data_IF_847109043762
#
_entry.id   IF_847109043762
#
_cell.length_a   1.000
_cell.length_b   1.000
_cell.length_c   1.000
_cell.angle_alpha   90.00
_cell.angle_beta   90.00
_cell.angle_gamma   90.00
#
_symmetry.space_group_name_H-M   'P 1'
#
loop_
_entity.id
_entity.type
_entity.pdbx_description
1 polymer ?
#
# COMPACT_ATOMS: atom_id res chain seq x y z
N UNK A 1 27.22 13.64 -25.25
CA UNK A 1 27.73 14.71 -24.60
C UNK A 1 26.54 15.21 -23.67
N UNK A 2 27.72 15.20 -22.28
CA UNK A 2 26.91 15.56 -21.82
C UNK A 2 26.32 16.51 -21.28
N UNK A 3 25.07 16.91 -21.22
CA UNK A 3 24.58 18.47 -21.11
C UNK A 3 24.69 19.26 -20.26
N UNK A 4 25.21 18.66 -18.82
CA UNK A 4 25.05 18.72 -17.15
C UNK A 4 26.73 19.30 -17.62
N UNK A 5 27.50 19.16 -17.92
CA UNK A 5 28.80 19.29 -17.87
C UNK A 5 28.67 21.15 -18.67
N UNK A 6 28.27 21.20 -19.96
CA UNK A 6 28.25 22.25 -21.12
C UNK A 6 27.69 23.36 -20.91
N UNK A 7 26.15 23.42 -20.55
CA UNK A 7 25.58 24.56 -20.19
C UNK A 7 25.75 24.75 -18.50
N UNK A 8 25.68 25.94 -17.94
CA UNK A 8 25.76 26.81 -16.85
C UNK A 8 24.51 26.17 -16.15
N UNK A 9 24.70 26.20 -14.72
CA UNK A 9 23.26 25.42 -14.22
C UNK A 9 22.04 26.43 -14.06
N UNK A 10 21.68 27.90 -14.20
CA UNK A 10 21.00 28.51 -14.44
C UNK A 10 20.26 28.67 -15.50
N UNK A 11 21.12 27.93 -16.81
CA UNK A 11 19.98 28.48 -18.52
C UNK A 11 19.97 26.86 -17.95
N UNK A 12 20.60 25.58 -17.69
CA UNK A 12 19.61 24.56 -17.42
C UNK A 12 18.44 24.45 -16.79
N UNK A 13 18.59 24.87 -15.76
CA UNK A 13 17.49 25.59 -15.10
C UNK A 13 16.09 26.13 -15.93
N UNK A 14 16.46 26.77 -16.82
CA UNK A 14 15.55 27.60 -17.10
C UNK A 14 15.04 26.51 -18.41
N UNK A 15 15.86 25.66 -19.20
CA UNK A 15 15.26 24.04 -19.99
C UNK A 15 14.23 23.82 -18.89
N UNK A 16 15.04 23.25 -17.92
CA UNK A 16 14.02 22.44 -17.43
C UNK A 16 12.85 23.18 -16.69
N UNK A 17 12.35 24.09 -16.71
CA UNK A 17 11.46 24.94 -16.72
C UNK A 17 10.18 24.40 -17.79
N UNK A 18 10.82 24.32 -19.02
CA UNK A 18 10.11 24.63 -20.23
C UNK A 18 9.50 22.77 -20.29
N UNK A 19 10.34 22.13 -19.73
CA UNK A 19 9.48 20.34 -20.10
C UNK A 19 8.59 20.23 -18.89
N UNK A 20 7.33 19.15 -19.88
CA UNK A 20 6.73 18.94 -19.43
C UNK A 20 6.65 18.50 -18.00
N UNK A 21 5.33 18.20 -16.63
CA UNK A 21 6.25 17.81 -15.56
C UNK A 21 6.57 16.24 -15.61
N UNK A 22 5.72 15.04 -16.66
CA UNK A 22 6.12 13.66 -16.71
C UNK A 22 7.39 14.13 -17.61
N UNK A 23 7.67 15.14 -18.25
CA UNK A 23 9.37 15.29 -18.94
C UNK A 23 10.44 15.37 -17.78
N UNK A 24 10.12 16.32 -16.65
CA UNK A 24 10.85 16.65 -15.66
C UNK A 24 11.02 15.60 -14.60
N UNK A 25 10.19 14.72 -14.50
CA UNK A 25 10.57 13.85 -13.86
C UNK A 25 11.24 12.47 -14.15
N UNK A 26 11.12 12.27 -15.26
CA UNK A 26 11.75 11.60 -16.38
C UNK A 26 13.13 11.84 -16.20
N UNK A 27 13.51 13.43 -16.55
CA UNK A 27 14.64 14.20 -16.14
C UNK A 27 15.39 14.03 -14.83
N UNK A 28 14.82 14.31 -13.70
CA UNK A 28 15.08 13.96 -12.04
C UNK A 28 15.48 12.44 -11.97
N UNK A 29 15.44 11.77 -12.60
CA UNK A 29 15.87 10.31 -12.57
C UNK A 29 16.65 10.05 -13.69
N UNK A 30 17.33 10.60 -14.33
CA UNK A 30 18.60 10.30 -15.43
C UNK A 30 19.73 10.64 -14.79
N UNK A 31 20.15 11.45 -14.27
CA UNK A 31 21.22 11.41 -13.16
C UNK A 31 21.00 12.47 -12.01
N UNK A 32 22.28 11.97 -11.29
CA UNK A 32 22.30 12.96 -9.84
C UNK A 32 22.14 14.42 -9.76
N UNK A 33 23.17 15.50 -11.45
CA UNK A 33 23.25 16.87 -11.40
C UNK A 33 21.59 17.41 -11.99
N UNK A 34 20.78 16.64 -12.80
CA UNK A 34 19.44 16.68 -13.24
C UNK A 34 18.88 16.67 -11.54
N UNK A 35 18.89 15.50 -10.96
CA UNK A 35 18.42 15.98 -9.90
C UNK A 35 18.27 16.99 -8.43
N UNK A 36 19.81 16.98 -8.38
CA UNK A 36 20.44 18.17 -7.84
C UNK A 36 19.23 19.74 -7.87
N UNK A 37 19.78 19.95 -9.81
CA UNK A 37 19.03 21.46 -9.90
C UNK A 37 17.15 21.18 -9.84
N UNK A 38 17.04 19.97 -10.36
CA UNK A 38 15.05 20.04 -10.29
C UNK A 38 14.61 20.13 -8.55
N UNK A 39 15.17 19.26 -7.81
CA UNK A 39 14.97 19.58 -6.34
C UNK A 39 15.43 20.85 -5.81
N UNK A 40 16.77 21.14 -5.66
CA UNK A 40 17.09 22.63 -4.66
C UNK A 40 16.31 23.74 -5.84
N UNK A 41 15.79 23.65 -7.31
CA UNK A 41 14.78 24.96 -7.64
C UNK A 41 13.60 24.56 -7.62
N UNK A 42 12.69 23.72 -6.84
CA UNK A 42 11.38 23.35 -7.31
C UNK A 42 10.91 23.11 -8.25
N UNK A 43 11.69 22.64 -9.27
CA UNK A 43 10.66 22.60 -10.75
C UNK A 43 10.25 21.92 -11.19
N UNK A 44 9.84 20.46 -10.26
CA UNK A 44 9.23 19.43 -10.64
C UNK A 44 7.73 19.72 -9.34
N UNK A 45 6.52 20.02 -10.50
CA UNK A 45 4.88 20.93 -9.60
C UNK A 45 4.04 19.58 -9.70
N UNK A 46 4.35 18.63 -8.75
CA UNK A 46 3.75 17.46 -8.54
C UNK A 46 2.35 17.43 -8.38
N UNK A 47 1.72 19.13 -8.62
CA UNK A 47 0.22 19.33 -8.90
C UNK A 47 -0.24 19.53 -10.30
N UNK A 48 0.64 19.27 -11.43
CA UNK A 48 0.61 18.64 -12.74
C UNK A 48 1.02 17.26 -13.20
N UNK A 49 1.32 16.80 -12.41
CA UNK A 49 1.74 15.62 -12.31
C UNK A 49 0.23 14.66 -12.76
N UNK A 50 0.35 13.90 -13.92
CA UNK A 50 -1.22 12.95 -13.57
C UNK A 50 -0.86 12.09 -12.34
N UNK A 51 -2.04 12.32 -11.94
CA UNK A 51 -2.81 11.46 -10.84
C UNK A 51 -3.42 10.22 -11.28
N UNK A 52 -2.29 9.06 -11.33
CA UNK A 52 -2.76 7.93 -11.57
C UNK A 52 -2.25 6.89 -10.86
N UNK A 53 -3.12 5.96 -10.45
CA UNK A 53 -2.56 4.82 -9.80
C UNK A 53 -1.90 3.77 -10.83
N UNK A 54 -0.57 3.55 -10.61
CA UNK A 54 0.24 2.29 -11.70
C UNK A 54 -0.44 1.35 -11.38
N UNK A 55 -1.21 0.52 -10.24
CA UNK A 55 -1.13 -0.94 -9.91
C UNK A 55 -1.33 -0.56 -8.25
N UNK A 56 -1.76 -1.86 -7.81
CA UNK A 56 -1.33 -2.27 -7.14
C UNK A 56 -1.11 -3.71 -5.87
N UNK A 57 0.15 -3.18 -5.45
CA UNK A 57 0.83 -4.28 -4.79
C UNK A 57 0.07 -5.05 -3.84
N UNK A 58 0.41 -6.34 -3.72
CA UNK A 58 -0.56 -7.46 -2.65
C UNK A 58 0.59 -8.41 -2.70
N UNK A 59 0.49 -8.57 -1.35
CA UNK A 59 1.58 -9.66 -0.06
C UNK A 59 -0.11 -10.47 -0.27
N UNK A 60 0.52 -12.13 -0.75
CA UNK A 60 -0.58 -13.07 0.02
C UNK A 60 -0.27 -13.90 0.20
N UNK A 61 -0.62 -14.84 1.27
CA UNK A 61 -1.05 -15.45 2.32
C UNK A 61 0.80 -16.34 1.91
N UNK A 62 0.28 -17.01 1.37
CA UNK A 62 1.01 -18.25 0.88
C UNK A 62 2.15 -18.23 -0.24
N UNK A 63 2.59 -16.86 -0.51
CA UNK A 63 3.16 -16.60 -1.61
C UNK A 63 4.47 -15.69 -1.14
N UNK A 64 5.69 -15.95 -1.68
CA UNK A 64 7.36 -15.35 -1.24
C UNK A 64 7.43 -14.03 -1.83
N UNK A 65 6.36 -13.81 -2.73
CA UNK A 65 6.72 -12.40 -3.24
C UNK A 65 5.94 -11.61 -2.96
N UNK A 66 5.48 -10.38 -3.17
CA UNK A 66 4.40 -9.80 -3.60
C UNK A 66 4.10 -9.55 -5.06
N UNK A 67 2.75 -9.84 -5.46
CA UNK A 67 2.37 -9.74 -6.91
C UNK A 67 1.89 -8.28 -7.37
N UNK A 68 2.15 -7.91 -8.49
CA UNK A 68 1.51 -6.41 -8.94
C UNK A 68 0.27 -6.53 -9.86
N UNK A 69 -0.65 -6.06 -9.64
CA UNK A 69 -1.50 -6.29 -10.01
C UNK A 69 -2.04 -4.94 -10.81
N UNK A 70 -1.88 -4.78 -12.08
CA UNK A 70 -2.10 -3.23 -13.15
C UNK A 70 -2.97 -3.59 -14.36
N UNK A 71 -2.55 -2.58 -15.08
CA UNK A 71 -3.04 -1.97 -16.39
C UNK A 71 -1.93 -2.64 -17.21
N UNK A 72 -1.62 -3.78 -18.36
CA UNK A 72 -0.48 -3.75 -18.99
C UNK A 72 0.07 -2.64 -19.68
N UNK A 73 1.13 -1.90 -19.93
CA UNK A 73 1.73 -0.83 -20.48
C UNK A 73 2.47 -0.84 -21.20
N UNK A 74 3.02 -0.75 -22.14
CA UNK A 74 3.68 -0.16 -23.35
C UNK A 74 4.94 0.39 -22.97
N UNK A 75 4.78 1.19 -22.04
CA UNK A 75 6.16 2.04 -21.29
C UNK A 75 7.08 1.09 -20.17
N UNK A 76 7.97 1.59 -19.85
CA UNK A 76 9.00 1.10 -18.53
C UNK A 76 8.02 0.44 -17.95
N UNK A 77 7.52 -0.65 -17.36
CA UNK A 77 7.19 -1.46 -16.48
C UNK A 77 7.47 -1.12 -15.43
N UNK A 78 6.58 -1.13 -14.48
CA UNK A 78 6.82 -1.57 -13.10
C UNK A 78 6.60 -2.42 -12.97
N UNK A 79 7.42 -3.37 -11.86
CA UNK A 79 7.49 -5.07 -11.86
C UNK A 79 7.49 -4.87 -10.12
N UNK A 80 6.88 -5.95 -9.62
CA UNK A 80 6.90 -6.24 -8.50
C UNK A 80 7.72 -7.59 -8.33
N UNK A 81 8.78 -7.81 -9.20
CA UNK A 81 9.79 -8.75 -9.19
C UNK A 81 10.41 -8.54 -8.68
N UNK A 82 10.67 -7.19 -8.62
CA UNK A 82 12.15 -6.25 -7.33
C UNK A 82 13.88 -7.16 -8.03
N UNK A 83 13.67 -7.86 -9.10
CA UNK A 83 14.89 -8.37 -9.94
C UNK A 83 16.63 -7.66 -9.40
N UNK A 84 16.23 -6.12 -9.21
CA UNK A 84 17.21 -5.01 -8.79
C UNK A 84 17.79 -5.62 -7.85
N UNK A 85 16.73 -5.96 -6.98
CA UNK A 85 17.58 -6.23 -5.00
C UNK A 85 18.66 -7.01 -4.85
N UNK A 86 19.32 -7.15 -4.34
CA UNK A 86 20.33 -8.31 -3.72
C UNK A 86 19.49 -10.12 -4.17
N UNK A 87 20.35 -10.97 -4.46
CA UNK A 87 19.87 -12.02 -4.54
C UNK A 87 19.54 -12.82 -3.69
N UNK A 88 19.31 -12.56 -2.43
CA UNK A 88 18.86 -13.05 -1.19
C UNK A 88 17.38 -12.49 -1.22
N UNK A 89 17.23 -11.71 -1.20
CA UNK A 89 15.99 -11.07 -1.47
C UNK A 89 14.74 -11.48 -2.73
N UNK A 90 15.31 -11.18 -4.06
CA UNK A 90 14.66 -12.10 -4.81
C UNK A 90 14.40 -13.87 -4.90
N UNK A 91 14.86 -14.49 -4.11
CA UNK A 91 15.59 -16.24 -4.23
C UNK A 91 14.17 -16.24 -3.79
N UNK A 92 13.06 -16.56 -3.86
CA UNK A 92 12.25 -17.30 -3.38
C UNK A 92 12.17 -18.11 -1.54
N UNK A 93 13.37 -18.68 -1.73
CA UNK A 93 14.06 -19.49 -0.41
C UNK A 93 13.57 -18.44 0.61
N UNK A 94 13.81 -17.41 0.28
CA UNK A 94 13.61 -16.00 1.04
C UNK A 94 12.44 -15.29 1.06
N UNK A 95 11.17 -15.59 1.78
CA UNK A 95 9.82 -14.37 1.73
C UNK A 95 10.04 -13.35 2.11
N UNK A 96 10.24 -12.51 1.06
CA UNK A 96 10.05 -10.83 1.29
C UNK A 96 8.48 -10.27 1.32
N UNK A 97 8.26 -9.43 1.58
CA UNK A 97 7.18 -8.90 2.49
C UNK A 97 6.88 -7.28 1.90
N UNK A 98 5.90 -7.06 1.44
CA UNK A 98 5.75 -5.21 1.48
C UNK A 98 5.37 -4.90 3.30
N UNK A 99 5.97 -4.28 3.49
CA UNK A 99 5.35 -3.33 5.46
C UNK A 99 4.18 -2.69 4.99
N UNK A 100 5.23 -1.30 4.26
CA UNK A 100 4.63 -0.22 3.68
C UNK A 100 4.68 0.39 2.41
N UNK A 101 4.01 1.66 2.20
CA UNK A 101 4.29 1.93 1.13
C UNK A 101 3.73 4.20 0.98
N UNK A 102 4.97 4.63 0.59
CA UNK A 102 4.08 5.98 0.53
C UNK A 102 4.82 7.02 -0.38
N UNK A 103 4.16 8.12 -1.10
CA UNK A 103 4.40 8.31 -2.17
C UNK A 103 5.21 7.98 -3.27
N UNK A 104 5.08 7.32 -3.99
CA UNK A 104 6.06 6.37 -4.56
C UNK A 104 7.09 5.18 -4.22
N UNK A 105 7.74 5.31 -2.93
CA UNK A 105 8.35 4.38 -2.03
C UNK A 105 7.71 2.87 -1.84
N UNK A 106 8.34 1.97 -1.57
CA UNK A 106 7.92 1.08 -0.91
C UNK A 106 8.79 0.37 0.41
N UNK A 107 8.44 0.37 1.68
CA UNK A 107 9.42 -0.71 2.35
C UNK A 107 9.33 -2.23 2.66
N UNK A 108 9.96 -3.21 1.93
CA UNK A 108 10.29 -4.07 2.11
C UNK A 108 11.23 -4.25 3.16
N UNK A 109 10.28 -6.01 3.67
CA UNK A 109 11.08 -6.97 4.69
C UNK A 109 11.55 -7.98 4.49
N UNK A 110 12.78 -8.46 4.47
CA UNK A 110 12.73 -10.29 3.89
C UNK A 110 12.61 -11.11 5.22
N UNK A 111 12.67 -12.22 4.54
CA UNK A 111 13.21 -13.75 5.89
C UNK A 111 13.70 -13.63 7.12
N UNK A 112 14.53 -12.63 6.89
CA UNK A 112 15.87 -12.05 7.42
C UNK A 112 15.75 -10.76 8.71
N UNK A 113 14.38 -10.03 9.00
CA UNK A 113 14.15 -8.86 9.52
C UNK A 113 14.74 -8.02 8.90
N UNK A 114 15.44 -8.02 7.53
CA UNK A 114 16.47 -6.63 6.83
C UNK A 114 15.22 -5.68 6.48
N UNK A 115 15.41 -4.43 6.32
CA UNK A 115 14.64 -3.67 5.62
C UNK A 115 15.15 -3.00 4.06
N UNK A 116 14.33 -2.80 3.36
CA UNK A 116 14.85 -2.27 2.04
C UNK A 116 13.55 -1.09 1.70
N UNK A 117 14.11 0.31 1.78
CA UNK A 117 13.51 1.22 1.27
C UNK A 117 13.22 1.18 -0.88
N UNK A 118 12.36 0.94 -1.35
CA UNK A 118 12.76 0.93 -2.51
C UNK A 118 11.59 1.84 -3.36
N UNK A 119 12.27 1.97 -4.72
CA UNK A 119 11.39 3.31 -5.49
C UNK A 119 11.29 2.17 -7.14
N UNK A 120 10.33 1.20 -7.33
CA UNK A 120 9.97 0.58 -8.23
C UNK A 120 10.14 1.14 -9.38
N UNK A 121 9.71 2.76 -9.56
CA UNK A 121 9.53 3.31 -10.65
C UNK A 121 10.89 3.63 -11.81
N UNK A 122 11.90 3.98 -10.29
CA UNK A 122 13.43 4.29 -10.53
C UNK A 122 14.79 2.73 -10.65
N UNK A 123 13.42 1.81 -9.65
CA UNK A 123 14.49 0.53 -9.58
C UNK A 123 15.68 0.84 -8.63
N UNK A 124 16.00 2.09 -7.60
CA UNK A 124 16.80 2.37 -6.33
C UNK A 124 16.20 2.25 -5.33
N UNK A 125 17.21 1.65 -4.71
CA UNK A 125 17.36 1.39 -3.20
C UNK A 125 18.00 1.75 -2.16
N UNK A 126 17.53 1.56 -0.63
CA UNK A 126 18.83 0.98 0.20
C UNK A 126 17.87 0.80 1.45
N UNK A 127 19.59 -0.35 2.12
CA UNK A 127 18.90 -0.90 2.57
C UNK A 127 19.05 -0.19 4.36
N UNK A 128 17.94 -0.53 5.07
CA UNK A 128 17.91 0.35 7.01
C UNK A 128 19.38 -0.53 7.29
N UNK A 129 19.58 0.43 8.33
CA UNK A 129 20.65 -0.56 9.28
C UNK A 129 19.77 -1.32 10.63
N UNK A 130 20.38 -2.39 11.29
CA UNK A 130 19.31 -3.02 11.87
C UNK A 130 18.94 -2.00 13.10
N UNK A 131 17.66 -2.40 13.83
CA UNK A 131 16.78 -1.31 14.26
C UNK A 131 17.53 -1.71 16.00
N UNK A 132 17.49 -0.38 16.72
CA UNK A 132 18.67 -0.51 17.85
C UNK A 132 17.90 -1.64 18.83
N UNK A 133 16.69 -1.82 18.84
CA UNK A 133 15.44 -2.55 19.92
C UNK A 133 15.98 -3.96 19.99
N UNK A 134 16.01 -4.39 18.62
CA UNK A 134 16.19 -5.59 18.02
C UNK A 134 17.54 -6.53 18.36
N UNK A 135 18.66 -5.67 19.06
CA UNK A 135 20.16 -6.24 19.84
C UNK A 135 19.57 -6.24 20.82
N UNK A 136 18.30 -6.33 21.50
CA UNK A 136 18.87 -6.39 23.10
C UNK A 136 17.30 -7.39 23.67
N UNK A 137 16.44 -8.22 22.73
CA UNK A 137 15.99 -9.28 23.05
C UNK A 137 16.26 -9.83 22.96
N UNK A 138 16.92 -11.55 23.31
CA UNK A 138 17.42 -12.63 22.19
C UNK A 138 16.10 -13.91 22.86
N UNK A 139 14.83 -13.10 22.90
CA UNK A 139 13.25 -14.20 23.06
C UNK A 139 12.64 -12.99 22.48
N UNK A 140 12.10 -13.06 21.13
CA UNK A 140 10.87 -11.90 20.80
C UNK A 140 9.39 -13.28 21.01
N UNK A 141 8.36 -12.55 21.66
CA UNK A 141 7.41 -13.76 21.48
C UNK A 141 6.29 -13.35 20.04
N UNK A 142 6.78 -14.65 19.60
CA UNK A 142 6.39 -14.92 17.97
C UNK A 142 5.38 -14.39 17.57
N UNK A 143 4.23 -14.04 19.13
CA UNK A 143 2.93 -13.46 18.37
C UNK A 143 2.95 -11.77 18.06
N UNK A 144 4.04 -11.15 17.95
CA UNK A 144 4.12 -9.86 17.42
C UNK A 144 4.58 -9.58 16.22
N UNK A 145 4.36 -9.22 15.55
CA UNK A 145 4.54 -8.87 14.51
C UNK A 145 4.48 -7.35 14.49
N UNK A 146 5.81 -6.97 14.06
CA UNK A 146 6.40 -5.42 14.37
C UNK A 146 6.13 -4.92 12.62
N UNK A 147 5.55 -3.94 12.81
CA UNK A 147 5.34 -3.81 11.48
C UNK A 147 5.73 -2.32 11.47
N UNK A 148 6.80 -1.52 10.25
CA UNK A 148 7.52 -0.40 10.59
C UNK A 148 6.86 0.28 9.29
N UNK A 149 6.31 1.71 9.48
CA UNK A 149 6.09 3.02 8.63
C UNK A 149 6.65 3.66 7.89
N UNK A 150 6.44 3.78 6.85
CA UNK A 150 7.80 4.81 5.87
C UNK A 150 6.58 5.97 5.64
N UNK A 151 7.52 7.16 6.01
CA UNK A 151 7.19 8.36 6.07
C UNK A 151 7.96 9.00 4.84
N UNK A 152 7.51 9.55 3.48
CA UNK A 152 7.99 10.66 2.56
C UNK A 152 7.14 11.43 2.12
N UNK A 153 7.83 12.76 1.49
CA UNK A 153 7.29 13.87 1.16
C UNK A 153 7.74 13.90 0.37
N UNK A 154 8.06 13.96 -1.44
CA UNK A 154 8.69 14.47 -2.33
C UNK A 154 8.46 15.83 -2.34
N UNK A 155 7.69 16.56 -1.94
CA UNK A 155 7.41 17.60 -2.29
C UNK A 155 8.47 18.53 -1.34
N UNK A 156 8.64 17.99 -0.24
CA UNK A 156 9.05 18.71 1.16
C UNK A 156 10.56 18.57 1.31
N UNK A 157 11.00 17.24 0.79
CA UNK A 157 12.07 16.73 1.26
C UNK A 157 12.73 15.37 0.35
N UNK A 158 13.40 15.39 -0.37
CA UNK A 158 14.23 13.98 -0.91
C UNK A 158 14.53 12.85 -0.11
N UNK A 159 14.28 13.31 1.03
CA UNK A 159 14.64 12.10 2.55
C UNK A 159 13.64 11.66 2.88
N UNK A 160 13.45 10.23 2.99
CA UNK A 160 12.40 9.33 3.72
C UNK A 160 12.98 9.35 5.25
N UNK A 161 11.94 8.84 6.67
CA UNK A 161 12.01 8.39 7.57
C UNK A 161 11.08 7.24 7.65
N UNK A 162 11.81 6.27 8.99
CA UNK A 162 10.95 5.03 8.83
C UNK A 162 10.59 5.07 10.50
N UNK A 163 9.48 4.58 10.87
CA UNK A 163 8.87 4.99 12.39
C UNK A 163 8.52 3.33 12.75
N UNK A 164 9.16 2.56 13.45
CA UNK A 164 8.49 1.55 14.49
C UNK A 164 7.04 1.68 14.86
N UNK A 165 6.76 0.71 15.05
CA UNK A 165 5.58 1.00 15.59
C UNK A 165 5.43 1.37 17.45
N UNK A 166 4.80 1.65 18.00
CA UNK A 166 5.27 2.47 19.09
C UNK A 166 4.92 1.23 20.07
N UNK A 167 5.38 -0.07 20.02
CA UNK A 167 5.46 -0.88 21.05
C UNK A 167 6.39 -1.33 21.52
N UNK A 168 7.81 -0.95 21.15
CA UNK A 168 8.94 -1.49 21.42
C UNK A 168 8.96 -1.73 23.27
N UNK A 169 8.30 -1.20 24.19
CA UNK A 169 9.09 -1.31 25.50
C UNK A 169 7.93 -1.85 26.18
N UNK A 170 6.65 -2.12 25.84
CA UNK A 170 4.99 -2.93 26.73
C UNK A 170 5.73 -3.75 27.42
N UNK A 171 6.63 -4.80 27.06
CA UNK A 171 7.13 -6.26 28.00
C UNK A 171 7.40 -5.42 29.85
N UNK A 172 8.01 -4.37 29.65
CA UNK A 172 8.20 -3.51 30.85
C UNK A 172 7.08 -2.92 31.67
N UNK A 173 6.07 -2.54 30.80
CA UNK A 173 5.28 -1.60 31.46
C UNK A 173 4.15 -2.40 32.19
N UNK A 174 3.49 -2.07 33.49
CA UNK A 174 2.71 -2.62 34.14
C UNK A 174 0.97 -2.45 33.04
N UNK A 175 0.37 -3.40 32.94
CA UNK A 175 -0.49 -3.74 32.99
C UNK A 175 -1.72 -3.00 33.26
N UNK A 176 -1.99 -1.85 33.78
CA UNK A 176 -2.38 -0.97 34.66
C UNK A 176 -2.19 0.59 33.47
N UNK A 177 -1.65 0.52 33.00
CA UNK A 177 -0.42 1.96 32.24
C UNK A 177 -1.41 2.33 31.13
N UNK A 178 -1.61 3.65 31.58
CA UNK A 178 -2.29 4.06 30.28
C UNK A 178 -1.64 4.53 29.07
N UNK A 179 -1.80 3.92 27.86
CA UNK A 179 -1.69 3.78 26.75
C UNK A 179 -2.22 4.42 25.25
N UNK A 180 -1.56 5.58 24.47
CA UNK A 180 -0.39 5.82 24.79
C UNK A 180 0.25 6.38 25.79
N UNK A 181 1.40 6.09 26.12
CA UNK A 181 2.07 7.03 27.14
C UNK A 181 2.30 8.17 27.30
N UNK A 182 2.32 9.19 28.07
CA UNK A 182 2.03 10.37 27.75
C UNK A 182 3.62 11.18 27.65
N UNK A 183 4.24 10.13 27.18
CA UNK A 183 5.71 10.36 26.10
C UNK A 183 6.10 9.39 25.36
N UNK A 184 6.06 9.48 24.30
CA UNK A 184 6.65 8.21 23.46
C UNK A 184 7.36 8.18 22.71
N UNK A 185 8.54 7.77 23.41
CA UNK A 185 10.25 7.66 22.57
C UNK A 185 9.99 6.48 21.52
N UNK A 186 10.69 6.95 20.25
CA UNK A 186 10.43 6.11 19.06
C UNK A 186 11.94 6.15 18.96
N UNK A 187 12.52 5.02 18.13
CA UNK A 187 14.19 5.40 16.92
C UNK A 187 13.08 5.65 15.95
N UNK A 188 13.40 7.25 15.17
CA UNK A 188 13.23 6.96 13.71
C UNK A 188 14.32 6.93 13.14
N UNK A 189 14.29 6.39 11.88
CA UNK A 189 15.51 6.33 11.25
C UNK A 189 14.94 7.21 9.82
N UNK A 190 16.54 8.38 9.59
CA UNK A 190 16.39 9.33 8.98
C UNK A 190 17.44 9.26 7.88
N UNK A 191 16.84 8.89 6.32
CA UNK A 191 17.43 9.01 5.65
C UNK A 191 18.99 9.72 4.68
N UNK A 192 18.45 10.86 5.46
CA UNK A 192 19.79 12.47 5.31
C UNK A 192 20.70 11.83 6.31
N UNK A 193 20.79 11.32 7.93
CA UNK A 193 21.68 11.11 8.79
C UNK A 193 21.63 9.79 8.35
N UNK A 194 21.43 8.94 7.96
CA UNK A 194 21.35 7.62 7.67
C UNK A 194 21.42 6.28 8.57
N UNK A 195 20.98 6.53 10.06
CA UNK A 195 20.68 6.06 11.43
C UNK A 195 19.40 6.34 11.97
N UNK A 196 19.16 5.55 12.44
CA UNK A 196 18.35 5.70 13.61
C UNK A 196 18.52 6.44 15.15
N UNK A 197 17.92 7.73 15.07
CA UNK A 197 17.88 8.18 16.22
C UNK A 197 16.62 8.40 17.11
N UNK A 198 16.80 8.51 18.32
CA UNK A 198 15.59 8.40 19.67
C UNK A 198 15.03 10.04 19.07
N UNK A 199 13.43 10.01 19.28
CA UNK A 199 12.33 10.90 19.33
C UNK A 199 11.47 10.69 20.06
N UNK A 200 11.40 11.51 20.54
CA UNK A 200 10.13 12.11 22.12
C UNK A 200 8.67 12.57 21.41
N UNK A 201 7.78 11.69 21.62
CA UNK A 201 6.65 12.25 21.20
C UNK A 201 6.00 12.77 22.48
N UNK A 202 5.62 13.97 22.69
CA UNK A 202 4.48 14.31 23.88
C UNK A 202 2.95 14.12 23.31
N UNK A 203 2.42 13.31 24.32
CA UNK A 203 0.93 13.18 24.13
C UNK A 203 -0.05 14.24 24.01
N UNK A 204 -0.90 14.68 23.16
CA UNK A 204 -1.62 15.94 23.09
C UNK A 204 -3.00 15.19 23.53
N UNK A 205 -3.55 15.46 24.74
CA UNK A 205 -5.05 14.88 24.88
C UNK A 205 -4.92 13.54 26.23
N UNK A 206 -5.91 13.33 26.01
CA UNK A 206 -6.18 11.58 26.70
C UNK A 206 -5.32 10.51 26.52
N UNK A 207 -5.71 9.78 27.11
CA UNK A 207 -5.15 8.24 26.54
C UNK A 207 -6.49 7.35 25.86
N UNK A 208 -6.10 6.82 25.07
CA UNK A 208 -6.79 5.51 24.47
C UNK A 208 -7.14 5.04 25.25
N UNK A 209 -6.75 4.00 25.82
CA UNK A 209 -7.01 2.65 26.64
C UNK A 209 -5.54 2.58 27.66
N UNK A 210 -5.51 1.23 28.12
CA UNK A 210 -4.50 0.71 28.84
C UNK A 210 -4.19 -0.46 27.86
N UNK A 211 -2.62 -0.75 28.94
CA UNK A 211 -1.98 -1.90 27.94
C UNK A 211 -2.84 -2.84 28.40
N UNK A 212 -3.48 -2.96 29.43
CA UNK A 212 -4.30 -4.77 29.30
C UNK A 212 -5.16 -5.12 28.36
N UNK A 213 -5.64 -3.60 27.85
CA UNK A 213 -6.83 -3.40 26.87
C UNK A 213 -6.29 -4.01 25.22
N UNK A 214 -5.28 -3.56 25.59
CA UNK A 214 -4.46 -3.62 23.65
C UNK A 214 -3.96 -4.99 23.64
N UNK A 215 -3.70 -6.38 24.79
CA UNK A 215 -3.27 -7.42 24.39
C UNK A 215 -4.46 -8.44 23.33
N UNK A 216 -5.59 -7.30 23.42
CA UNK A 216 -6.50 -8.69 23.01
C UNK A 216 -6.95 -8.91 21.33
N UNK A 217 -6.61 -8.38 20.42
CA UNK A 217 -6.66 -8.02 18.82
C UNK A 217 -5.42 -8.14 18.46
N UNK A 218 -5.31 -8.97 17.27
CA UNK A 218 -4.44 -9.10 16.64
C UNK A 218 -4.77 -8.72 14.79
N UNK A 219 -4.99 -7.62 14.73
CA UNK A 219 -5.34 -6.94 13.20
C UNK A 219 -4.09 -6.79 12.50
N UNK A 220 -4.51 -6.35 11.13
CA UNK A 220 -4.18 -6.03 10.22
C UNK A 220 -3.42 -4.04 10.81
N UNK A 221 -2.77 -3.44 10.57
CA UNK A 221 -2.72 -1.84 11.20
C UNK A 221 -2.01 -1.59 10.25
N UNK A 222 -2.90 -0.47 8.96
CA UNK A 222 -2.34 0.08 8.37
C UNK A 222 -2.14 1.92 8.99
N UNK A 223 -1.40 2.18 7.94
CA UNK A 223 -0.94 4.16 8.16
C UNK A 223 -1.02 4.68 7.36
N UNK A 224 -1.08 5.81 7.47
CA UNK A 224 -1.28 6.71 6.27
C UNK A 224 -0.49 8.09 6.58
N UNK A 225 1.00 8.46 6.11
CA UNK A 225 1.65 9.86 5.89
C UNK A 225 0.67 10.87 5.21
N UNK A 226 -0.10 11.86 5.74
CA UNK A 226 -0.47 13.08 5.60
C UNK A 226 -0.49 14.23 5.67
N UNK A 227 -0.07 15.43 4.64
CA UNK A 227 0.04 17.21 5.72
C UNK A 227 1.16 16.79 6.70
N UNK A 228 2.07 16.30 6.25
CA UNK A 228 3.19 16.11 7.76
C UNK A 228 2.82 15.40 9.16
N UNK A 229 1.83 14.90 9.07
CA UNK A 229 1.24 13.65 10.33
C UNK A 229 1.02 12.75 9.76
N UNK A 230 1.58 11.17 10.29
CA UNK A 230 1.31 9.80 10.47
C UNK A 230 0.50 9.50 11.37
N UNK A 231 -0.76 9.13 10.53
CA UNK A 231 -1.68 8.52 10.97
C UNK A 231 -1.72 6.75 10.93
N UNK A 232 -1.48 6.39 12.28
CA UNK A 232 -1.38 5.23 12.48
C UNK A 232 -2.97 3.97 13.24
N UNK A 233 -3.34 3.32 12.45
CA UNK A 233 -4.15 2.32 13.25
C UNK A 233 -3.57 1.36 14.15
N UNK A 234 -4.01 1.61 15.50
CA UNK A 234 -3.47 0.72 16.31
C UNK A 234 -4.47 0.09 16.92
N UNK A 235 -3.65 -1.39 17.82
CA UNK A 235 -4.22 -2.18 18.31
C UNK A 235 -5.08 -1.93 19.14
N UNK A 236 -6.94 -2.21 19.45
CA UNK A 236 -8.08 -1.88 19.84
C UNK A 236 -8.61 -0.10 19.70
N UNK A 237 -8.35 -0.20 18.22
CA UNK A 237 -9.32 0.67 17.29
C UNK A 237 -9.44 1.70 17.37
N UNK A 238 -8.44 2.43 17.85
CA UNK A 238 -7.89 3.84 17.83
C UNK A 238 -6.61 4.00 16.87
N UNK A 239 -6.86 5.27 16.08
CA UNK A 239 -5.69 6.09 15.77
C UNK A 239 -4.54 6.81 16.29
N UNK A 240 -3.39 6.69 15.70
CA UNK A 240 -2.69 7.33 16.53
C UNK A 240 -2.27 8.29 15.42
N UNK A 241 -2.48 9.77 15.68
CA UNK A 241 -1.87 10.90 14.97
C UNK A 241 0.13 11.52 15.09
N UNK A 242 0.66 11.27 14.84
CA UNK A 242 2.27 11.64 15.12
C UNK A 242 2.35 13.08 14.15
N UNK A 243 2.51 14.09 15.03
CA UNK A 243 3.03 15.34 14.11
C UNK A 243 3.88 15.75 14.32
N UNK A 244 4.99 15.50 12.82
CA UNK A 244 6.17 15.38 12.82
C UNK A 244 7.13 16.75 12.73
N UNK A 245 6.37 17.76 13.08
CA UNK A 245 6.75 18.80 12.87
C UNK A 245 7.10 19.68 14.50
N UNK A 246 6.08 19.24 15.42
CA UNK A 246 5.94 19.54 16.54
C UNK A 246 6.34 18.75 18.00
N UNK A 247 6.84 17.20 17.35
CA UNK A 247 7.03 16.33 18.29
C UNK A 247 5.81 15.72 18.98
N UNK A 248 4.56 16.19 18.51
CA UNK A 248 3.12 15.95 19.31
C UNK A 248 2.22 14.53 18.99
N UNK A 249 2.08 13.93 19.33
CA UNK A 249 1.02 12.67 19.32
C UNK A 249 -0.46 13.26 19.84
N UNK A 250 -1.07 12.98 19.22
CA UNK A 250 -2.73 12.78 19.29
C UNK A 250 -3.93 11.07 19.04
N UNK A 251 -4.40 10.87 20.26
CA UNK A 251 -5.30 9.67 20.20
C UNK A 251 -6.67 10.11 19.29
N UNK A 252 -6.87 9.23 18.51
CA UNK A 252 -8.12 9.91 17.16
C UNK A 252 -9.37 8.61 17.46
N UNK A 253 -10.32 8.33 18.01
CA UNK A 253 -11.39 7.46 18.41
C UNK A 253 -12.03 7.50 17.06
N UNK A 254 -12.03 6.10 16.17
CA UNK A 254 -13.23 5.68 15.11
C UNK A 254 -14.38 6.31 15.21
N UNK A 255 -15.44 6.54 14.16
CA UNK A 255 -16.63 6.71 14.52
C UNK A 255 -17.37 5.73 15.16
N UNK A 256 -16.99 4.41 15.29
CA UNK A 256 -17.94 3.47 15.23
C UNK A 256 -17.78 2.96 16.83
N UNK A 257 -18.93 3.00 17.29
CA UNK A 257 -19.57 2.68 18.88
C UNK A 257 -20.52 1.49 18.54
N UNK A 258 -20.10 0.46 19.23
CA UNK A 258 -21.56 -0.60 19.68
C UNK A 258 -22.66 -0.77 18.95
N UNK A 259 -22.84 -0.14 17.33
CA UNK A 259 -23.81 -1.08 16.79
C UNK A 259 -23.74 -1.40 15.89
N UNK A 260 -22.52 -2.18 15.47
CA UNK A 260 -22.55 -2.79 14.22
C UNK A 260 -21.58 -4.30 14.76
N UNK A 261 -22.15 -5.12 15.39
CA UNK A 261 -21.72 -6.35 15.99
C UNK A 261 -20.28 -6.46 15.92
N UNK A 262 -19.69 -7.86 16.17
CA UNK A 262 -18.17 -7.77 16.20
C UNK A 262 -17.33 -7.19 15.15
N UNK A 263 -16.26 -6.98 16.17
CA UNK A 263 -15.23 -5.76 15.65
C UNK A 263 -15.01 -5.35 13.96
N UNK A 264 -15.67 -4.51 13.06
CA UNK A 264 -15.82 -4.63 11.84
C UNK A 264 -14.19 -4.26 11.49
N UNK A 265 -13.90 -4.84 10.71
CA UNK A 265 -12.20 -4.68 10.29
C UNK A 265 -12.17 -3.15 9.45
N UNK A 266 -11.33 -2.63 9.86
CA UNK A 266 -11.19 -1.00 10.09
C UNK A 266 -9.84 -1.13 8.76
N UNK A 267 -9.84 -0.26 7.28
CA UNK A 267 -9.04 -0.35 7.19
C UNK A 267 -8.97 1.81 6.53
N UNK A 268 -7.74 2.07 7.28
CA UNK A 268 -6.90 3.46 6.90
C UNK A 268 -6.27 3.67 5.66
N UNK A 269 -6.80 4.69 5.04
CA UNK A 269 -6.20 5.19 4.12
C UNK A 269 -6.08 6.52 3.33
N UNK A 270 -4.99 6.89 2.72
CA UNK A 270 -4.99 8.46 1.97
C UNK A 270 -6.18 8.73 0.40
N UNK A 271 -6.91 9.37 0.29
CA UNK A 271 -7.50 9.59 -0.74
C UNK A 271 -7.78 11.46 -1.31
N UNK A 272 -8.33 11.55 -1.82
CA UNK A 272 -8.35 12.95 -2.29
C UNK A 272 -8.51 14.06 -0.86
N UNK A 273 -9.25 14.23 -0.37
CA UNK A 273 -9.19 14.94 0.69
C UNK A 273 -8.69 14.83 2.31
N UNK A 274 -7.73 13.96 1.86
CA UNK A 274 -7.06 13.65 3.53
C UNK A 274 -7.30 12.19 3.85
N UNK A 275 -7.21 12.02 5.00
CA UNK A 275 -7.36 10.40 5.66
C UNK A 275 -8.84 10.04 5.80
N UNK A 276 -9.27 9.08 5.15
CA UNK A 276 -9.87 8.57 5.39
C UNK A 276 -10.26 7.05 6.23
N UNK A 277 -11.26 6.49 6.87
CA UNK A 277 -11.20 4.96 7.13
C UNK A 277 -12.70 4.39 6.34
N UNK A 278 -12.11 3.23 6.14
CA UNK A 278 -13.38 2.51 5.80
C UNK A 278 -13.86 1.25 6.63
N UNK A 279 -14.67 0.72 6.36
CA UNK A 279 -15.37 -0.71 6.83
C UNK A 279 -16.39 -1.04 5.94
N UNK A 280 -16.18 -2.56 5.76
CA UNK A 280 -17.53 -3.49 4.89
C UNK A 280 -17.90 -4.08 6.09
N UNK A 281 -19.36 -3.71 6.20
CA UNK A 281 -20.33 -4.31 7.14
C UNK A 281 -21.64 -5.56 6.73
N UNK A 282 -22.11 -6.36 7.27
CA UNK A 282 -23.24 -7.24 6.63
C UNK A 282 -22.53 -7.61 5.05
N UNK A 283 -21.48 -7.90 5.14
CA UNK A 283 -20.93 -8.52 4.01
C UNK A 283 -20.98 -7.69 3.06
N UNK A 284 -21.31 -6.42 2.46
CA UNK A 284 -21.45 -6.01 1.51
C UNK A 284 -21.75 -4.23 1.64
N UNK A 285 -22.12 -4.02 2.88
CA UNK A 285 -22.31 -2.43 3.15
C UNK A 285 -21.03 -1.77 3.37
N UNK A 286 -20.23 -0.64 2.63
CA UNK A 286 -19.54 0.06 2.93
C UNK A 286 -19.58 1.30 3.24
N UNK A 287 -18.86 1.48 4.49
CA UNK A 287 -19.16 2.82 5.22
C UNK A 287 -17.81 3.31 5.23
N UNK A 288 -17.29 4.44 4.54
CA UNK A 288 -16.30 5.36 4.79
C UNK A 288 -16.39 6.73 4.89
N UNK A 289 -15.79 7.21 6.23
CA UNK A 289 -15.17 8.29 7.15
C UNK A 289 -14.11 9.00 6.28
N UNK A 290 -14.67 10.34 6.69
CA UNK A 290 -12.78 11.65 6.34
C UNK A 290 -12.98 11.90 7.61
N UNK A 291 -11.39 12.49 8.04
CA UNK A 291 -10.68 12.60 8.95
C UNK A 291 -11.25 13.97 8.57
N UNK A 292 -11.81 15.01 9.33
CA UNK A 292 -12.04 16.85 9.84
C UNK A 292 -10.71 17.30 10.75
N UNK A 293 -10.32 18.00 10.53
CA UNK A 293 -9.23 18.56 10.89
C UNK A 293 -9.58 19.63 11.42
N UNK A 294 -10.26 20.68 10.69
CA UNK A 294 -10.93 21.60 10.91
C UNK A 294 -11.26 22.55 12.11
N UNK A 295 -10.67 23.59 12.30
CA UNK A 295 -10.90 24.41 13.71
C UNK A 295 -10.26 23.81 14.74
N UNK A 296 -9.23 22.68 14.82
CA UNK A 296 -8.33 22.19 15.74
C UNK A 296 -9.51 20.97 16.37
N UNK A 297 -9.95 20.82 16.06
CA UNK A 297 -11.05 19.74 16.32
C UNK A 297 -10.61 18.70 15.40
N UNK A 298 -10.35 17.54 15.78
CA UNK A 298 -10.64 16.04 14.67
C UNK A 298 -11.84 15.63 14.85
N UNK A 299 -12.85 15.58 13.67
CA UNK A 299 -13.96 14.87 13.62
C UNK A 299 -14.22 13.51 12.66
N UNK A 300 -14.59 12.82 12.54
CA UNK A 300 -14.94 11.56 11.50
C UNK A 300 -16.15 12.32 10.58
N UNK A 301 -16.62 12.59 9.33
CA UNK A 301 -17.28 12.70 8.56
C UNK A 301 -17.57 11.99 7.77
N UNK A 302 -19.01 11.08 8.21
CA UNK A 302 -19.34 10.02 7.27
C UNK A 302 -19.86 10.73 5.59
N UNK A 303 -18.89 9.52 4.94
CA UNK A 303 -18.74 10.48 3.43
C UNK A 303 -20.12 9.12 2.56
N UNK A 304 -19.86 7.89 3.17
CA UNK A 304 -20.82 7.01 2.33
C UNK A 304 -21.29 5.96 2.91
N UNK A 305 -22.20 5.46 2.81
CA UNK A 305 -22.99 4.06 2.99
C UNK A 305 -24.01 3.84 2.57
N UNK A 306 -23.32 2.88 1.72
CA UNK A 306 -24.62 2.01 0.83
C UNK A 306 -24.13 0.78 0.84
N UNK A 307 -24.81 -0.15 0.28
CA UNK A 307 -24.13 -1.55 -0.25
C UNK A 307 -23.79 -1.41 -1.27
N UNK A 308 -22.98 -2.13 -1.44
CA UNK A 308 -21.82 -3.00 -2.52
C UNK A 308 -22.84 -3.34 -3.41
N UNK A 309 -23.32 -3.12 -4.46
CA UNK A 309 -23.67 -4.25 -5.83
C UNK A 309 -23.59 -5.70 -5.65
N UNK A 310 -24.45 -6.81 -5.92
CA UNK A 310 -24.00 -7.82 -5.80
C UNK A 310 -23.39 -8.05 -6.96
N UNK A 311 -22.08 -8.51 -7.27
CA UNK A 311 -21.60 -8.88 -8.24
C UNK A 311 -20.77 -9.97 -8.50
N UNK A 312 -21.82 -10.97 -8.90
CA UNK A 312 -21.51 -12.66 -8.96
C UNK A 312 -22.21 -12.80 -9.75
N UNK A 313 -21.40 -13.19 -11.15
CA UNK A 313 -21.79 -14.38 -12.27
C UNK A 313 -20.09 -14.77 -12.37
N UNK A 314 -19.97 -16.38 -11.63
CA UNK A 314 -18.37 -17.06 -11.96
C UNK A 314 -18.97 -17.30 -13.19
N UNK A 315 -19.42 -17.57 -13.92
CA UNK A 315 -19.52 -17.86 -15.00
C UNK A 315 -19.17 -16.43 -16.45
N UNK A 316 -19.55 -15.58 -16.09
CA UNK A 316 -18.73 -14.48 -16.57
C UNK A 316 -18.18 -14.03 -17.24
N UNK A 317 -17.58 -13.61 -17.80
CA UNK A 317 -15.86 -13.42 -18.07
C UNK A 317 -15.67 -12.07 -17.52
N UNK A 318 -14.44 -11.70 -16.61
CA UNK A 318 -14.18 -10.83 -16.08
C UNK A 318 -13.30 -9.86 -17.20
N UNK A 319 -13.83 -8.85 -17.12
CA UNK A 319 -13.98 -7.48 -18.65
C UNK A 319 -13.09 -6.62 -18.22
N UNK A 320 -12.39 -6.56 -17.44
CA UNK A 320 -11.10 -5.65 -16.75
C UNK A 320 -9.94 -5.67 -17.31
N UNK A 321 -9.14 -4.55 -17.57
CA UNK A 321 -8.15 -4.33 -18.10
C UNK A 321 -6.64 -4.72 -17.42
N UNK A 322 -7.14 -4.89 -15.65
CA UNK A 322 -5.97 -5.05 -15.03
C UNK A 322 -5.28 -6.19 -15.14
N UNK A 323 -4.26 -6.81 -14.84
CA UNK A 323 -3.78 -8.42 -15.08
C UNK A 323 -2.73 -8.41 -13.48
N UNK A 324 -2.87 -9.11 -12.96
CA UNK A 324 -1.97 -9.55 -12.31
C UNK A 324 -0.74 -10.09 -12.40
N UNK A 325 0.39 -10.22 -12.10
CA UNK A 325 1.62 -10.54 -13.01
C UNK A 325 2.25 -11.47 -13.16
N UNK A 326 1.67 -12.15 -11.97
CA UNK A 326 1.56 -13.85 -11.67
C UNK A 326 3.67 -14.10 -11.09
N UNK A 327 3.98 -13.38 -10.44
CA UNK A 327 5.23 -13.44 -10.28
C UNK A 327 5.72 -14.29 -9.94
N UNK A 328 5.11 -14.98 -8.86
CA UNK A 328 5.16 -16.39 -8.20
C UNK A 328 5.34 -17.51 -9.12
N UNK A 329 4.11 -17.58 -10.00
CA UNK A 329 4.45 -18.41 -11.15
C UNK A 329 5.58 -18.29 -12.02
N UNK A 330 6.31 -17.15 -12.80
CA UNK A 330 7.28 -16.96 -13.59
C UNK A 330 8.55 -17.38 -12.76
N UNK A 331 8.45 -17.09 -11.51
CA UNK A 331 9.45 -17.53 -10.74
C UNK A 331 10.03 -18.64 -10.49
N UNK A 332 8.85 -19.67 -10.21
CA UNK A 332 8.76 -20.77 -10.58
C UNK A 332 9.07 -21.90 -11.35
N UNK A 333 8.98 -21.47 -12.59
CA UNK A 333 9.24 -21.84 -13.92
C UNK A 333 10.04 -21.23 -14.56
N UNK A 334 10.89 -20.26 -13.57
CA UNK A 334 12.40 -20.11 -14.04
C UNK A 334 13.45 -21.14 -13.47
N UNK A 335 13.22 -21.41 -12.04
CA UNK A 335 13.66 -22.94 -11.60
C UNK A 335 14.15 -23.90 -12.37
N UNK A 336 15.20 -24.06 -12.74
CA UNK A 336 15.36 -25.35 -13.39
C UNK A 336 14.66 -26.93 -12.49
N UNK A 337 14.47 -26.96 -11.38
CA UNK A 337 14.70 -27.80 -10.52
C UNK A 337 12.26 -28.63 -10.83
N UNK A 338 11.87 -27.01 -10.66
CA UNK A 338 10.69 -27.63 -11.18
C UNK A 338 9.65 -27.54 -12.46
N UNK A 339 10.60 -27.55 -13.61
CA UNK A 339 10.31 -27.69 -15.12
C UNK A 339 9.23 -28.70 -15.27
N UNK A 340 9.73 -29.68 -14.62
CA UNK A 340 9.45 -31.33 -14.96
C UNK A 340 8.28 -31.98 -13.97
N UNK A 341 7.85 -31.47 -13.09
CA UNK A 341 6.84 -31.23 -12.18
C UNK A 341 5.78 -32.04 -12.73
N UNK A 342 4.41 -32.64 -12.16
CA UNK A 342 3.08 -32.77 -12.44
C UNK A 342 2.51 -31.22 -11.91
N UNK A 343 2.91 -30.80 -11.18
CA UNK A 343 2.46 -29.28 -10.62
C UNK A 343 2.43 -28.30 -11.62
N UNK A 344 3.84 -28.13 -12.51
CA UNK A 344 3.93 -27.04 -12.99
C UNK A 344 3.36 -27.60 -14.51
N UNK A 345 2.69 -29.10 -14.97
CA UNK A 345 2.45 -28.78 -15.85
C UNK A 345 0.73 -28.70 -15.45
N UNK A 346 0.68 -28.76 -13.93
CA UNK A 346 -1.18 -28.56 -14.23
C UNK A 346 -0.90 -26.70 -13.88
N UNK A 347 -0.24 -26.31 -13.14
CA UNK A 347 0.12 -24.88 -13.59
C UNK A 347 -0.09 -24.40 -15.06
N UNK A 348 0.60 -24.94 -15.78
CA UNK A 348 0.57 -24.12 -16.91
C UNK A 348 -0.70 -24.22 -18.28
N UNK A 349 -1.74 -25.80 -17.55
CA UNK A 349 -2.98 -25.75 -17.70
C UNK A 349 -3.76 -24.56 -17.47
N UNK A 350 -4.04 -24.21 -15.95
CA UNK A 350 -4.80 -23.61 -15.53
C UNK A 350 -4.23 -22.28 -16.27
N UNK A 351 -2.97 -21.77 -16.44
CA UNK A 351 -2.50 -20.43 -16.81
C UNK A 351 -3.15 -20.55 -18.39
N UNK A 352 -3.24 -21.62 -19.44
CA UNK A 352 -3.60 -21.01 -20.34
C UNK A 352 -5.24 -21.44 -20.56
N UNK A 353 -6.27 -21.91 -19.58
CA UNK A 353 -7.48 -21.65 -19.19
C UNK A 353 -7.55 -20.47 -18.94
N UNK A 354 -7.08 -19.78 -17.88
CA UNK A 354 -7.13 -18.24 -17.78
C UNK A 354 -6.53 -17.17 -18.54
N UNK A 355 -6.04 -17.11 -19.08
CA UNK A 355 -5.24 -16.87 -20.80
C UNK A 355 -6.22 -17.44 -21.83
N UNK A 356 -6.88 -17.70 -22.10
CA UNK A 356 -7.98 -18.32 -23.04
C UNK A 356 -9.33 -17.64 -22.61
N UNK A 357 -9.45 -17.14 -21.88
CA UNK A 357 -10.56 -16.21 -21.30
C UNK A 357 -10.21 -14.37 -21.33
N UNK A 358 -8.99 -14.05 -21.28
CA UNK A 358 -8.25 -13.10 -21.47
C UNK A 358 -8.30 -12.56 -23.33
N UNK A 359 -8.15 -13.03 -24.28
CA UNK A 359 -7.58 -12.74 -25.25
C UNK A 359 -8.91 -12.13 -26.16
N UNK A 360 -10.20 -11.97 -25.57
CA UNK A 360 -10.71 -11.11 -26.08
C UNK A 360 -10.83 -9.35 -25.98
N UNK A 361 -10.03 -8.82 -25.19
CA UNK A 361 -10.47 -7.46 -24.68
C UNK A 361 -8.98 -6.58 -24.80
N UNK A 362 -7.82 -6.94 -25.35
CA UNK A 362 -6.81 -5.79 -25.83
C UNK A 362 -7.37 -4.92 -26.88
N UNK A 363 -7.98 -3.54 -26.24
CA UNK A 363 -7.93 -2.89 -26.81
C UNK A 363 -6.68 -1.60 -26.63
N UNK A 364 -6.37 -0.92 -27.26
CA UNK A 364 -4.84 -0.25 -27.20
C UNK A 364 -4.96 1.55 -26.61
N UNK A 365 -6.36 0.99 -25.56
CA UNK A 365 -5.89 2.66 -24.45
C UNK A 365 -4.92 2.11 -23.56
N UNK A 366 -3.78 3.14 -23.40
CA UNK A 366 -2.50 3.12 -22.24
C UNK A 366 -2.87 3.54 -21.23
N UNK A 367 -4.24 4.26 -20.75
CA UNK A 367 -4.15 4.82 -19.68
C UNK A 367 -5.57 4.45 -18.98
N UNK A 368 -5.43 3.88 -18.06
CA UNK A 368 -6.81 3.72 -16.92
C UNK A 368 -7.97 5.07 -17.01
N UNK A 369 -8.89 5.08 -17.67
CA UNK A 369 -9.97 5.69 -17.80
C UNK A 369 -10.91 5.79 -16.51
N UNK A 370 -10.67 5.85 -15.20
CA UNK A 370 -11.29 5.99 -13.74
C UNK A 370 -12.88 6.27 -14.05
N UNK A 371 -13.25 6.88 -15.40
CA UNK A 371 -14.66 7.34 -14.84
C UNK A 371 -15.26 6.93 -16.18
N UNK A 372 -15.00 6.02 -17.23
CA UNK A 372 -15.36 5.55 -18.72
C UNK A 372 -15.09 4.12 -18.58
N UNK A 373 -14.14 3.41 -17.86
CA UNK A 373 -13.15 2.16 -18.49
C UNK A 373 -14.47 1.39 -17.64
N UNK A 374 -14.70 -0.35 -18.13
CA UNK A 374 -15.49 -1.14 -18.00
C UNK A 374 -16.66 -0.88 -16.44
N UNK A 375 -17.18 -0.22 -16.59
CA UNK A 375 -18.37 0.34 -15.76
C UNK A 375 -19.48 -1.12 -15.62
N UNK A 376 -19.49 -1.89 -14.46
CA UNK A 376 -20.58 -2.85 -14.64
C UNK A 376 -22.22 -1.90 -14.39
N UNK A 377 -22.95 -2.69 -15.40
CA UNK A 377 -24.44 -2.27 -15.56
C UNK A 377 -24.80 -2.77 -14.60
N UNK A 378 -26.41 -2.07 -13.98
CA UNK A 378 -27.46 -3.59 -13.08
C UNK A 378 -27.44 -4.79 -13.63
N UNK A 379 -27.36 -4.71 -15.36
CA UNK A 379 -27.63 -5.75 -16.13
C UNK A 379 -27.00 -6.65 -15.97
N UNK A 380 -25.65 -6.41 -14.89
CA UNK A 380 -24.68 -7.22 -14.62
C UNK A 380 -24.57 -8.07 -13.44
N UNK A 381 -25.90 -7.28 -13.06
CA UNK A 381 -26.10 -7.52 -11.59
C UNK A 381 -27.03 -9.00 -11.44
N UNK A 382 -26.42 -10.22 -10.75
CA UNK A 382 -27.35 -11.47 -10.91
C UNK A 382 -28.11 -11.38 -9.60
N UNK A 383 -29.36 -11.94 -9.57
CA UNK A 383 -29.64 -12.06 -7.94
C UNK A 383 -29.35 -13.54 -7.46
N UNK A 384 -28.15 -13.71 -7.22
CA UNK A 384 -27.12 -14.88 -6.60
C UNK A 384 -27.53 -14.90 -5.38
N UNK A 385 -28.12 -16.00 -4.86
CA UNK A 385 -27.92 -16.59 -3.45
C UNK A 385 -26.68 -16.54 -3.06
N UNK A 386 -25.85 -16.40 -3.35
CA UNK A 386 -24.21 -16.06 -2.89
C UNK A 386 -24.08 -15.11 -2.57
N UNK A 387 -23.56 -14.80 -0.98
CA UNK A 387 -22.96 -13.76 -0.84
C UNK A 387 -21.39 -13.61 -1.29
N UNK A 388 -21.00 -12.72 -2.20
CA UNK A 388 -19.78 -12.48 -2.46
C UNK A 388 -18.89 -12.07 -1.11
N UNK A 389 -17.93 -12.36 -0.33
CA UNK A 389 -16.89 -11.68 0.27
C UNK A 389 -16.69 -10.52 -0.20
N UNK A 390 -16.37 -9.43 -0.01
CA UNK A 390 -16.10 -8.21 -0.08
C UNK A 390 -14.57 -7.56 0.78
N UNK A 391 -13.58 -7.12 0.25
CA UNK A 391 -12.74 -6.99 0.69
C UNK A 391 -11.79 -5.39 0.59
N UNK A 392 -10.87 -5.03 1.38
CA UNK A 392 -10.91 -3.73 0.82
C UNK A 392 -9.22 -3.94 0.62
N UNK A 393 -8.93 -3.09 -0.69
CA UNK A 393 -7.66 -3.24 -1.38
C UNK A 393 -6.97 -1.86 -1.25
N UNK A 394 -7.72 -0.89 -0.55
CA UNK A 394 -7.16 0.10 -0.26
C UNK A 394 -7.44 1.61 -1.33
N UNK A 395 -7.36 2.67 -0.89
CA UNK A 395 -7.96 4.07 -1.75
C UNK A 395 -7.29 4.45 -2.82
N UNK A 396 -7.78 4.86 -3.75
CA UNK A 396 -7.19 6.14 -4.83
C UNK A 396 -6.36 7.07 -4.02
N UNK A 397 -5.17 7.57 -4.23
CA UNK A 397 -4.91 8.47 -3.14
C UNK A 397 -4.95 9.94 -3.99
N UNK A 398 -5.81 10.05 -4.94
CA UNK A 398 -6.22 11.48 -5.86
C UNK A 398 -7.59 11.50 -5.92
N UNK A 399 -8.67 10.51 -5.81
CA UNK A 399 -9.74 10.40 -6.40
C UNK A 399 -10.74 9.76 -5.47
N UNK A 400 -12.08 10.03 -4.80
CA UNK A 400 -13.16 9.33 -4.29
C UNK A 400 -13.43 7.84 -4.67
N UNK A 401 -12.45 7.24 -4.55
CA UNK A 401 -12.37 5.70 -5.23
C UNK A 401 -11.84 4.68 -3.98
N UNK A 402 -12.39 3.81 -3.73
CA UNK A 402 -12.26 2.82 -2.82
C UNK A 402 -11.73 1.37 -4.07
N UNK A 403 -10.87 0.58 -3.64
CA UNK A 403 -10.52 -0.43 -4.28
C UNK A 403 -10.74 -1.68 -3.60
N UNK A 404 -11.53 -2.70 -4.22
CA UNK A 404 -12.35 -3.57 -3.50
C UNK A 404 -11.60 -5.32 -4.11
N UNK A 405 -11.55 -5.95 -3.46
CA UNK A 405 -11.25 -7.54 -3.83
C UNK A 405 -12.87 -8.57 -3.22
N UNK A 406 -13.27 -8.84 -4.58
CA UNK A 406 -14.56 -9.80 -4.46
C UNK A 406 -13.89 -11.21 -4.00
N UNK A 407 -14.19 -11.61 -3.38
CA UNK A 407 -13.99 -13.17 -3.23
C UNK A 407 -12.20 -13.95 -3.17
N UNK A 408 -11.30 -12.48 -3.53
CA UNK A 408 -10.11 -13.07 -4.40
C UNK A 408 -10.18 -13.26 -5.58
N UNK A 409 -11.31 -13.30 -5.93
CA UNK A 409 -10.84 -13.54 -7.85
C UNK A 409 -11.28 -12.23 -8.42
N UNK A 410 -11.50 -10.80 -8.20
CA UNK A 410 -12.16 -10.03 -9.08
C UNK A 410 -11.69 -8.47 -8.37
N UNK A 411 -10.94 -7.72 -8.95
CA UNK A 411 -10.37 -6.38 -8.48
C UNK A 411 -11.67 -5.70 -8.89
N UNK A 412 -12.01 -4.97 -8.22
CA UNK A 412 -12.86 -3.54 -8.47
C UNK A 412 -12.26 -2.13 -8.17
N UNK A 413 -12.89 -1.32 -8.60
CA UNK A 413 -12.94 0.39 -8.14
C UNK A 413 -14.20 0.85 -8.17
N UNK A 414 -14.65 0.99 -7.05
CA UNK A 414 -16.20 1.65 -6.10
C UNK A 414 -15.87 3.17 -5.74
N UNK A 415 -16.67 3.87 -6.84
CA UNK A 415 -16.58 5.17 -6.77
C UNK A 415 -17.40 5.82 -5.84
N UNK A 416 -16.95 6.40 -5.09
CA UNK A 416 -17.51 6.73 -3.80
C UNK A 416 -18.91 8.00 -3.94
N UNK A 417 -18.73 8.70 -4.96
CA UNK A 417 -19.98 9.96 -5.17
C UNK A 417 -21.01 9.41 -6.05
N UNK A 418 -20.74 8.54 -6.57
CA UNK A 418 -22.02 8.03 -7.50
C UNK A 418 -22.39 6.21 -7.54
N UNK A 419 -21.19 5.69 -6.64
CA UNK A 419 -21.78 4.52 -6.50
C UNK A 419 -21.17 3.29 -7.79
N UNK A 420 -20.86 3.88 -8.67
CA UNK A 420 -19.94 3.22 -9.45
C UNK A 420 -19.35 2.71 -9.52
N UNK A 421 -19.60 0.99 -10.37
CA UNK A 421 -18.12 0.11 -10.18
C UNK A 421 -17.64 -0.26 -11.26
N UNK A 422 -16.54 -0.74 -11.36
CA UNK A 422 -15.49 -1.01 -12.51
C UNK A 422 -15.52 -2.53 -12.35
N UNK A 423 -14.89 -2.92 -13.03
CA UNK A 423 -14.12 -4.27 -13.17
C UNK A 423 -12.69 -4.26 -13.63
N UNK A 424 -11.81 -4.25 -12.70
CA UNK A 424 -10.21 -3.89 -13.04
C UNK A 424 -10.18 -5.60 -13.34
N UNK A 425 -10.45 -6.29 -13.39
CA UNK A 425 -10.02 -7.53 -13.86
C UNK A 425 -9.70 -8.75 -12.71
N UNK A 426 -9.12 -9.87 -13.27
CA UNK A 426 -9.08 -11.48 -12.56
C UNK A 426 -7.58 -11.21 -11.34
N UNK A 427 -8.00 -11.14 -10.21
CA UNK A 427 -6.82 -11.03 -8.78
C UNK A 427 -6.08 -12.53 -8.94
N UNK A 428 -6.57 -13.77 -8.91
CA UNK A 428 -6.16 -14.75 -8.27
C UNK A 428 -4.71 -15.42 -9.09
N UNK A 429 -3.85 -15.49 -8.32
CA UNK A 429 -2.51 -15.73 -8.79
C UNK A 429 -2.67 -17.44 -9.15
N UNK A 430 -1.96 -17.67 -10.37
CA UNK A 430 -1.96 -18.79 -10.70
C UNK A 430 -1.36 -20.11 -9.74
N UNK A 431 -0.21 -19.51 -8.90
CA UNK A 431 0.03 -20.42 -8.22
C UNK A 431 -0.56 -20.93 -6.50
N UNK A 432 -1.90 -20.45 -6.50
CA UNK A 432 -2.87 -20.37 -5.72
C UNK A 432 -3.41 -21.79 -5.45
N UNK A 433 -3.34 -22.31 -6.74
CA UNK A 433 -4.04 -23.78 -6.89
C UNK A 433 -2.94 -25.02 -6.63
N UNK A 434 -2.02 -24.51 -6.05
CA UNK A 434 -0.83 -25.63 -5.20
C UNK A 434 -0.96 -25.54 -3.80
N UNK A 435 -1.82 -24.43 -3.23
CA UNK A 435 -2.37 -24.02 -1.89
C UNK A 435 -3.21 -25.44 -1.45
N UNK A 436 -2.85 -26.66 -0.58
CA UNK A 436 -2.87 -27.38 -0.01
C UNK A 436 -3.78 -27.75 0.68
N UNK A 437 -4.53 -26.33 1.78
CA UNK A 437 -5.06 -26.17 2.54
C UNK A 437 -5.71 -24.36 2.02
N UNK A 438 -7.17 -24.52 1.59
CA UNK A 438 -7.66 -23.40 2.02
C UNK A 438 -7.64 -22.19 2.45
N UNK A 439 -6.47 -21.82 2.73
CA UNK A 439 -5.98 -20.62 3.28
C UNK A 439 -5.51 -19.84 2.27
N UNK A 440 -5.52 -19.69 1.68
CA UNK A 440 -5.09 -18.41 0.01
C UNK A 440 -5.99 -17.36 0.67
N UNK A 441 -5.35 -16.17 1.06
CA UNK A 441 -5.94 -15.00 1.08
C UNK A 441 -5.18 -13.56 1.31
N UNK A 442 -5.49 -12.46 0.76
CA UNK A 442 -5.33 -11.31 0.86
C UNK A 442 -4.29 -10.44 2.18
N UNK A 443 -3.33 -11.15 2.29
CA UNK A 443 -2.89 -10.25 3.74
C UNK A 443 -2.68 -8.52 3.66
N UNK A 444 -2.21 -7.96 2.55
CA UNK A 444 -1.82 -6.46 2.78
C UNK A 444 -1.84 -6.24 0.98
N UNK A 445 -2.69 -4.89 1.15
CA UNK A 445 -2.30 -4.10 -0.54
C UNK A 445 -2.36 -2.73 -0.47
N UNK A 446 -1.32 -2.49 -1.37
CA UNK A 446 -0.69 -1.26 -1.49
C UNK A 446 -0.65 -0.32 -2.80
N UNK A 447 -2.21 0.50 -3.01
CA UNK A 447 -2.21 0.94 -4.16
C UNK A 447 -1.08 1.56 -4.61
N UNK A 448 -0.70 2.00 -5.71
CA UNK A 448 0.73 2.36 -6.01
C UNK A 448 0.85 3.80 -7.18
N UNK A 449 1.52 4.89 -6.51
CA UNK A 449 2.02 5.59 -7.26
C UNK A 449 2.87 6.11 -8.03
N UNK A 450 3.38 6.21 -9.11
CA UNK A 450 5.10 6.25 -8.78
C UNK A 450 5.31 7.90 -8.90
N UNK A 451 6.66 7.97 -7.96
CA UNK A 451 6.85 9.51 -7.66
C UNK A 451 8.45 9.90 -8.10
#
# INVERSE_FOLDING_TARGET
MDLTQVLPEKLLADVLRRVAPRGLAACRCACKALLGIIDARRLLRTDLLPHSVAGIFINFHSEGLPEFFARPSTGPTISGRFDYLPPHIGDSQYRGKIEDHCNGLLLLEDYFENYYVVNPATRQWNSLPPHPSMSKSGEIDADFTYQEYLIFDPTVSPHYQVLPPALDELDTVMEESEWPPSVCALHVFSSSSGRWEERSFIRDGEAADTIADMRRHFDKHYAVYCRGALYMHCITDFIMRFSLSNDKCQVIKPPIHGELGECPKLHLGQSEKGVYLASICEMSRLLVWVLDESCGQTNWVLKHNSCIPPILDYDRPILGPWVLQDINYEYLKERKDHTDTEDMKYLKEKKLQLNSSKEVLVEEKIEWDSQNDNILHKEDVVDAHGNGYFDILGFHPYKEIVFLDVSMYRGLAYHLKDSKVQDLGYLYPTTSHLAVLNEYFITESFPYTPC
#
